data_IF_084222042224
#
_entry.id   IF_084222042224
#
_cell.length_a   1.000
_cell.length_b   1.000
_cell.length_c   1.000
_cell.angle_alpha   90.00
_cell.angle_beta   90.00
_cell.angle_gamma   90.00
#
_symmetry.space_group_name_H-M   'P 1'
#
loop_
_entity.id
_entity.type
_entity.pdbx_description
1 polymer ?
#
# COMPACT_ATOMS: atom_id res chain seq x y z
N UNK A 1 2.45 -16.35 20.69
CA UNK A 1 3.53 -16.20 20.94
C UNK A 1 4.07 -16.23 19.06
N UNK A 2 4.47 -15.19 18.99
CA UNK A 2 4.53 -15.06 17.69
C UNK A 2 5.79 -14.61 17.06
N UNK A 3 6.90 -15.43 16.71
CA UNK A 3 8.17 -15.29 16.42
C UNK A 3 8.42 -14.21 14.74
N UNK A 4 8.62 -13.20 14.69
CA UNK A 4 9.38 -12.69 13.47
C UNK A 4 10.72 -13.56 12.88
N UNK A 5 11.02 -13.95 11.85
CA UNK A 5 12.08 -14.49 11.61
C UNK A 5 12.52 -13.40 10.58
N UNK A 6 13.82 -12.77 10.80
CA UNK A 6 14.56 -12.03 9.91
C UNK A 6 15.69 -12.32 9.24
N UNK A 7 15.94 -12.64 7.65
CA UNK A 7 16.60 -13.21 7.08
C UNK A 7 17.18 -11.98 6.30
N UNK A 8 18.38 -11.34 6.56
CA UNK A 8 19.10 -10.93 5.71
C UNK A 8 19.82 -11.50 4.78
N UNK A 9 19.59 -11.23 3.06
CA UNK A 9 20.68 -11.09 1.69
C UNK A 9 20.40 -10.96 0.89
N UNK A 10 21.57 -10.10 0.69
CA UNK A 10 21.83 -8.88 -0.21
C UNK A 10 21.43 -9.46 -1.84
N UNK A 11 20.63 -8.52 -2.54
CA UNK A 11 20.45 -8.12 -3.57
C UNK A 11 19.17 -7.58 -3.79
N UNK A 12 19.12 -6.46 -4.07
CA UNK A 12 17.46 -5.50 -4.37
C UNK A 12 16.74 -5.98 -3.12
N UNK A 13 16.14 -4.60 -2.70
CA UNK A 13 15.52 -4.05 -1.28
C UNK A 13 14.16 -4.55 -1.39
N UNK A 14 14.00 -5.83 -1.72
CA UNK A 14 12.33 -6.14 -1.25
C UNK A 14 12.19 -7.17 0.28
N UNK A 15 11.81 -6.09 1.16
CA UNK A 15 11.09 -6.70 2.26
C UNK A 15 10.16 -7.73 2.19
N UNK A 16 10.39 -8.77 2.46
CA UNK A 16 8.53 -9.61 2.57
C UNK A 16 8.93 -10.40 3.56
N UNK A 17 7.57 -9.73 3.81
CA UNK A 17 6.40 -9.86 4.95
C UNK A 17 5.44 -11.09 4.87
N UNK A 18 5.50 -12.20 5.51
CA UNK A 18 4.64 -13.36 5.12
C UNK A 18 3.38 -13.40 6.30
N UNK A 19 1.97 -12.89 6.47
CA UNK A 19 0.87 -13.09 7.82
C UNK A 19 -0.03 -13.94 6.90
N UNK A 20 -0.68 -14.18 8.02
CA UNK A 20 -2.28 -15.16 7.70
C UNK A 20 -3.17 -14.70 8.47
N UNK A 21 -4.05 -14.23 7.60
CA UNK A 21 -5.31 -13.61 8.01
C UNK A 21 -6.28 -14.92 8.41
N UNK A 22 -6.51 -15.45 9.50
CA UNK A 22 -7.66 -16.53 10.00
C UNK A 22 -8.69 -15.42 9.48
N UNK A 23 -10.02 -15.95 8.38
CA UNK A 23 -11.20 -15.72 8.78
C UNK A 23 -11.92 -17.20 8.54
N UNK A 24 -12.27 -17.54 9.56
CA UNK A 24 -12.72 -18.76 10.01
C UNK A 24 -14.42 -19.18 9.03
N UNK A 25 -14.35 -19.14 8.07
CA UNK A 25 -15.45 -19.81 6.93
C UNK A 25 -15.06 -20.60 6.04
N UNK A 26 -14.37 -21.77 5.70
CA UNK A 26 -14.00 -22.04 4.38
C UNK A 26 -15.32 -22.96 4.19
N UNK A 27 -16.09 -22.80 3.32
CA UNK A 27 -16.77 -23.63 2.08
C UNK A 27 -17.55 -22.93 0.89
N UNK A 28 -17.16 -23.54 -0.01
CA UNK A 28 -17.68 -23.05 -1.21
C UNK A 28 -18.37 -21.29 -1.31
N UNK A 29 -17.19 -20.08 -2.00
CA UNK A 29 -17.89 -18.85 -1.64
C UNK A 29 -18.68 -18.62 -2.90
N UNK A 30 -19.85 -18.13 -3.42
CA UNK A 30 -20.84 -17.89 -3.75
C UNK A 30 -20.68 -16.36 -2.94
N UNK A 31 -20.84 -15.02 -4.02
CA UNK A 31 -20.52 -13.64 -3.21
C UNK A 31 -20.68 -13.40 -1.82
N UNK A 32 -20.26 -13.34 -0.67
CA UNK A 32 -20.38 -12.87 0.65
C UNK A 32 -21.26 -11.52 0.43
N UNK A 33 -22.44 -11.27 0.56
CA UNK A 33 -22.41 -9.76 0.87
C UNK A 33 -22.22 -8.93 2.48
N UNK A 34 -20.94 -8.35 1.31
CA UNK A 34 -20.51 -7.34 2.38
C UNK A 34 -21.04 -6.90 3.38
N UNK A 35 -22.10 -6.78 3.31
CA UNK A 35 -23.15 -5.25 3.87
C UNK A 35 -23.69 -5.30 5.56
N UNK A 36 -22.65 -6.38 6.37
CA UNK A 36 -23.24 -6.58 7.46
C UNK A 36 -22.36 -5.98 8.90
N UNK A 37 -20.98 -5.42 8.09
CA UNK A 37 -19.60 -4.42 8.93
C UNK A 37 -19.56 -2.86 8.89
N UNK A 38 -20.57 -2.46 7.47
CA UNK A 38 -20.34 -1.05 8.00
C UNK A 38 -21.37 -0.49 8.71
N UNK A 39 -21.90 -0.74 9.54
CA UNK A 39 -22.57 0.28 10.32
C UNK A 39 -21.92 0.91 11.35
N UNK A 40 -21.86 2.28 10.61
CA UNK A 40 -21.31 3.35 12.14
C UNK A 40 -20.00 3.39 11.87
N UNK A 41 -19.60 4.40 12.35
CA UNK A 41 -18.48 4.63 13.09
C UNK A 41 -16.62 5.32 12.12
N UNK A 42 -16.61 6.28 12.24
CA UNK A 42 -15.24 6.81 12.54
C UNK A 42 -13.80 5.76 12.84
N UNK A 43 -13.73 5.41 11.62
CA UNK A 43 -12.91 4.33 11.39
C UNK A 43 -11.21 4.68 11.48
N UNK A 44 -10.97 4.78 12.89
CA UNK A 44 -9.51 5.23 13.17
C UNK A 44 -8.35 4.05 12.38
N UNK A 45 -7.58 4.01 11.96
CA UNK A 45 -6.75 3.08 11.24
C UNK A 45 -5.04 3.42 12.01
N UNK A 46 -5.43 2.78 13.30
CA UNK A 46 -4.12 2.94 14.29
C UNK A 46 -3.03 1.85 14.67
N UNK A 47 -3.38 0.85 13.71
CA UNK A 47 -3.16 -0.70 13.92
C UNK A 47 -2.57 -1.50 12.57
N UNK A 48 -1.24 -1.81 11.85
CA UNK A 48 -0.96 -2.58 10.63
C UNK A 48 -1.79 -3.53 10.59
N UNK A 49 -2.67 -4.62 11.35
CA UNK A 49 -3.34 -5.61 11.18
C UNK A 49 -4.70 -5.16 9.92
N UNK A 50 -5.17 -3.77 10.86
CA UNK A 50 -6.33 -3.13 10.45
C UNK A 50 -5.87 -2.19 8.86
N UNK A 51 -5.11 -1.84 8.95
CA UNK A 51 -4.31 -1.50 7.54
C UNK A 51 -4.17 -2.44 6.46
N UNK A 52 -4.03 -4.03 6.81
CA UNK A 52 -3.83 -5.26 5.98
C UNK A 52 -5.01 -5.47 5.15
N UNK A 53 -5.71 -5.59 6.96
CA UNK A 53 -7.52 -5.89 6.23
C UNK A 53 -7.81 -5.50 5.56
N UNK A 54 -8.04 -3.87 5.75
CA UNK A 54 -8.29 -2.94 4.42
C UNK A 54 -7.95 -3.32 2.98
N UNK A 55 -6.68 -3.46 3.01
CA UNK A 55 -6.12 -4.03 1.48
C UNK A 55 -6.85 -5.28 0.67
N UNK A 56 -6.86 -6.16 2.24
CA UNK A 56 -7.57 -7.43 1.84
C UNK A 56 -9.02 -7.77 1.37
N UNK A 57 -9.70 -6.38 2.31
CA UNK A 57 -11.12 -6.34 1.65
C UNK A 57 -11.59 -5.79 0.25
N UNK A 58 -10.32 -4.67 -0.07
CA UNK A 58 -10.33 -3.61 -1.57
C UNK A 58 -10.09 -4.66 -2.33
N UNK A 59 -9.44 -5.71 -2.00
CA UNK A 59 -9.07 -6.74 -3.04
C UNK A 59 -10.26 -7.72 -3.57
N UNK A 60 -10.71 -8.51 -2.76
CA UNK A 60 -11.99 -9.38 -2.39
C UNK A 60 -13.42 -8.53 -2.81
N UNK A 61 -13.02 -6.84 -2.84
CA UNK A 61 -14.84 -6.46 -3.12
C UNK A 61 -14.26 -5.96 -4.72
N UNK A 62 -13.11 -6.41 -5.39
CA UNK A 62 -12.17 -5.74 -7.00
C UNK A 62 -12.57 -7.68 -7.71
N UNK A 63 -12.70 -8.29 -6.82
CA UNK A 63 -12.41 -10.16 -7.06
C UNK A 63 -14.43 -10.39 -8.02
N UNK A 64 -14.24 -10.76 -8.91
CA UNK A 64 -15.73 -10.64 -9.86
C UNK A 64 -15.79 -12.35 -9.22
N UNK A 65 -16.34 -13.65 -10.75
CA UNK A 65 -16.31 -14.40 -10.78
C UNK A 65 -15.03 -14.99 -10.70
N UNK A 66 -14.12 -15.00 -11.24
CA UNK A 66 -13.00 -15.38 -11.34
C UNK A 66 -12.48 -16.48 -10.15
N UNK A 67 -11.93 -17.95 -10.77
CA UNK A 67 -11.14 -18.43 -10.41
C UNK A 67 -9.77 -18.14 -10.08
N UNK A 68 -9.23 -17.81 -8.86
CA UNK A 68 -7.99 -16.84 -8.78
C UNK A 68 -6.82 -17.42 -7.97
N UNK A 69 -5.71 -17.48 -8.22
CA UNK A 69 -4.63 -17.92 -7.56
C UNK A 69 -3.67 -16.86 -6.67
N UNK A 70 -4.15 -15.57 -6.89
CA UNK A 70 -3.45 -14.43 -6.57
C UNK A 70 -4.32 -12.79 -7.05
N UNK A 71 -4.03 -12.39 -5.96
CA UNK A 71 -4.85 -10.94 -6.24
C UNK A 71 -3.44 -9.80 -6.01
N UNK A 72 -3.32 -8.74 -6.49
CA UNK A 72 -2.28 -7.62 -6.09
C UNK A 72 -3.49 -6.39 -6.18
N UNK A 73 -2.64 -5.71 -5.17
CA UNK A 73 -2.62 -3.98 -5.16
C UNK A 73 -1.73 -3.07 -5.07
N UNK A 74 -1.37 -2.88 -5.82
CA UNK A 74 -0.23 -2.01 -6.28
C UNK A 74 -0.76 -0.35 -5.44
N UNK A 75 0.02 0.35 -5.05
CA UNK A 75 -0.19 1.79 -4.52
C UNK A 75 0.68 2.29 -4.67
N UNK A 76 0.84 3.98 -5.66
CA UNK A 76 1.84 4.77 -5.56
C UNK A 76 1.35 5.39 -4.48
N UNK A 77 2.25 6.48 -3.26
CA UNK A 77 1.96 6.85 -2.04
C UNK A 77 2.81 8.65 -2.31
N UNK A 78 2.16 9.69 -2.54
CA UNK A 78 2.49 10.74 -2.63
C UNK A 78 2.24 11.55 -1.66
N UNK A 79 2.65 13.14 -1.80
CA UNK A 79 2.19 14.01 -0.62
C UNK A 79 0.37 13.73 -0.56
N UNK A 80 0.04 13.38 0.49
CA UNK A 80 -1.77 13.86 0.53
C UNK A 80 -2.34 13.56 -0.77
N UNK A 81 -2.13 12.23 -1.44
CA UNK A 81 -2.65 11.13 -2.70
C UNK A 81 -2.07 10.06 -2.56
N UNK A 82 -2.98 8.72 -2.99
CA UNK A 82 -2.30 7.58 -3.70
C UNK A 82 -3.21 7.62 -4.90
N UNK A 83 -2.12 6.42 -5.62
CA UNK A 83 -2.77 6.35 -6.86
C UNK A 83 -2.90 4.69 -6.97
N UNK A 84 -4.25 4.06 -6.80
CA UNK A 84 -4.07 2.33 -7.01
C UNK A 84 -4.24 1.40 -8.46
N UNK A 85 -3.77 0.16 -8.09
CA UNK A 85 -3.81 -0.38 -9.70
C UNK A 85 -4.30 -1.81 -8.81
N UNK A 86 -5.20 -2.68 -9.14
CA UNK A 86 -5.63 -4.02 -9.11
C UNK A 86 -5.63 -5.12 -10.18
N UNK A 87 -4.84 -6.16 -9.80
CA UNK A 87 -4.55 -7.43 -10.82
C UNK A 87 -5.18 -8.56 -10.31
N UNK A 88 -5.81 -9.66 -10.93
CA UNK A 88 -5.93 -11.02 -10.39
C UNK A 88 -5.15 -12.01 -11.53
N UNK A 89 -4.64 -12.61 -10.99
CA UNK A 89 -3.74 -13.66 -11.72
C UNK A 89 -4.96 -14.85 -11.45
N UNK A 90 -5.13 -15.38 -12.39
CA UNK A 90 -6.25 -16.57 -12.16
C UNK A 90 -5.39 -18.22 -12.38
N UNK A 91 -6.09 -19.27 -11.74
CA UNK A 91 -5.39 -20.77 -11.69
C UNK A 91 -4.96 -20.74 -13.39
N UNK A 92 -5.64 -20.13 -14.07
CA UNK A 92 -5.09 -20.51 -15.52
C UNK A 92 -3.47 -19.51 -15.59
N UNK A 93 -3.27 -18.86 -14.68
CA UNK A 93 -2.30 -18.13 -15.14
C UNK A 93 -2.62 -16.98 -15.91
N UNK A 94 -3.58 -16.26 -16.60
CA UNK A 94 -4.16 -15.38 -16.61
C UNK A 94 -3.97 -14.15 -15.92
N UNK A 95 -3.84 -13.07 -16.96
CA UNK A 95 -3.80 -12.00 -16.01
C UNK A 95 -5.05 -10.92 -16.31
N UNK A 96 -5.76 -10.56 -15.32
CA UNK A 96 -6.75 -9.62 -15.51
C UNK A 96 -6.46 -8.42 -15.00
N UNK A 97 -6.88 -7.30 -15.39
CA UNK A 97 -6.13 -5.93 -14.81
C UNK A 97 -7.08 -4.84 -15.40
N UNK A 98 -8.44 -5.45 -14.94
CA UNK A 98 -9.60 -4.49 -15.64
C UNK A 98 -9.89 -3.54 -14.52
N UNK A 99 -10.54 -2.48 -14.50
CA UNK A 99 -11.10 -1.55 -14.09
C UNK A 99 -12.41 -1.78 -13.45
N UNK A 100 -12.33 -2.05 -12.61
CA UNK A 100 -13.71 -2.14 -11.70
C UNK A 100 -14.39 -1.18 -10.45
N UNK A 101 -15.32 -0.78 -10.44
CA UNK A 101 -15.83 -0.18 -9.75
C UNK A 101 -15.93 0.17 -8.33
N UNK A 102 -15.15 0.36 -7.56
CA UNK A 102 -15.53 0.15 -5.71
C UNK A 102 -16.07 1.24 -5.26
N UNK A 103 -16.68 1.02 -4.32
CA UNK A 103 -17.41 1.85 -3.33
C UNK A 103 -16.42 2.85 -2.65
N UNK A 104 -17.08 4.24 -3.06
CA UNK A 104 -16.10 5.64 -2.33
C UNK A 104 -15.58 5.50 -0.81
N UNK A 105 -16.17 4.22 -0.43
CA UNK A 105 -15.93 4.40 1.62
C UNK A 105 -14.63 3.61 1.22
N UNK A 106 -14.60 2.43 0.46
CA UNK A 106 -13.30 1.23 0.07
C UNK A 106 -12.38 2.16 -0.26
N UNK A 107 -12.33 3.21 -1.20
CA UNK A 107 -11.42 4.20 -1.74
C UNK A 107 -11.05 4.77 -0.93
N UNK A 108 -11.63 5.50 -0.10
CA UNK A 108 -11.49 6.34 1.06
C UNK A 108 -10.15 5.20 2.29
N UNK A 109 -10.79 4.29 2.65
CA UNK A 109 -9.96 3.58 3.46
C UNK A 109 -8.62 2.81 2.99
N UNK A 110 -9.36 2.19 1.65
CA UNK A 110 -7.49 1.87 1.01
C UNK A 110 -6.68 3.29 1.11
N UNK A 111 -6.81 4.54 1.09
CA UNK A 111 -6.26 5.88 0.51
C UNK A 111 -5.51 6.01 2.37
N UNK A 112 -6.68 6.09 2.69
CA UNK A 112 -6.07 5.95 4.82
C UNK A 112 -5.18 5.06 4.97
N UNK A 113 -5.62 3.81 4.78
CA UNK A 113 -4.50 2.56 5.23
C UNK A 113 -2.98 2.96 4.46
N UNK A 114 -2.62 3.25 3.27
CA UNK A 114 -1.65 3.62 2.52
C UNK A 114 -0.98 4.70 3.36
N UNK A 115 -1.46 5.61 3.63
CA UNK A 115 -0.87 7.04 4.32
C UNK A 115 -0.39 6.81 5.87
N UNK A 116 -1.45 5.78 6.43
CA UNK A 116 -1.19 5.50 7.53
C UNK A 116 0.79 4.53 7.73
N UNK A 117 0.48 3.61 7.00
CA UNK A 117 1.70 2.57 6.79
C UNK A 117 2.53 3.32 6.37
N UNK A 118 3.15 4.59 5.89
CA UNK A 118 3.41 5.03 5.26
C UNK A 118 4.38 5.78 6.18
N UNK A 119 3.29 6.73 7.25
CA UNK A 119 3.48 7.18 8.14
C UNK A 119 4.48 6.38 9.59
N UNK A 120 3.49 5.00 9.56
CA UNK A 120 4.21 4.42 10.54
C UNK A 120 5.47 3.94 10.60
N UNK A 121 6.09 3.29 9.40
CA UNK A 121 7.55 2.92 8.62
C UNK A 121 8.15 4.02 8.81
N UNK A 122 7.95 5.27 8.39
CA UNK A 122 8.81 6.12 8.80
C UNK A 122 9.19 6.50 10.43
N UNK A 123 8.00 6.53 11.27
CA UNK A 123 7.99 6.82 12.73
C UNK A 123 9.23 5.86 12.94
N UNK A 124 8.89 4.65 12.85
CA UNK A 124 9.45 3.73 13.35
C UNK A 124 11.35 3.09 12.44
N UNK A 125 11.10 3.43 11.39
CA UNK A 125 12.96 3.32 10.92
C UNK A 125 13.53 4.57 10.39
N UNK A 126 12.48 5.62 10.13
CA UNK A 126 13.53 7.07 9.70
C UNK A 126 13.50 6.87 7.93
N UNK A 127 12.51 5.81 7.37
CA UNK A 127 12.92 5.66 6.08
C UNK A 127 11.38 6.01 5.43
N UNK A 128 10.86 6.61 4.33
CA UNK A 128 9.60 7.19 4.15
C UNK A 128 9.69 5.98 2.95
N UNK A 129 8.45 5.50 2.53
CA UNK A 129 8.08 4.65 1.59
C UNK A 129 7.32 5.37 0.65
N UNK A 130 7.56 5.35 -0.87
CA UNK A 130 6.43 5.85 -1.78
C UNK A 130 5.44 4.70 -2.61
N UNK A 131 5.55 3.71 -1.99
CA UNK A 131 4.36 2.99 -2.78
C UNK A 131 4.61 1.55 -1.93
N UNK A 132 4.08 0.63 -2.28
CA UNK A 132 3.18 -0.77 -1.75
C UNK A 132 3.01 -1.32 -2.71
N UNK A 133 3.27 -2.97 -2.58
CA UNK A 133 2.17 -3.92 -2.89
C UNK A 133 1.71 -4.96 -2.25
N UNK A 134 0.29 -5.42 -1.78
CA UNK A 134 -0.27 -6.27 -1.71
C UNK A 134 -0.34 -6.99 -2.04
N UNK A 135 0.17 -8.75 -2.04
CA UNK A 135 -0.55 -10.14 -2.60
C UNK A 135 -1.11 -10.58 -1.62
N UNK A 136 -2.09 -11.02 -1.51
CA UNK A 136 -3.55 -11.75 -1.70
C UNK A 136 -3.78 -12.63 -1.39
N UNK A 137 -3.72 -13.96 -1.18
CA UNK A 137 -3.68 -15.46 -1.61
C UNK A 137 -4.80 -15.97 -1.21
N UNK A 138 -5.67 -17.17 -1.92
CA UNK A 138 -7.06 -17.82 -1.66
C UNK A 138 -7.04 -18.39 0.14
N UNK A 139 -6.28 -18.92 0.48
CA UNK A 139 -5.74 -19.24 1.85
C UNK A 139 -6.01 -18.22 2.81
N UNK A 140 -5.83 -16.90 2.37
CA UNK A 140 -6.14 -15.87 3.53
C UNK A 140 -4.48 -15.50 3.57
N UNK A 141 -3.70 -16.03 3.46
CA UNK A 141 -2.16 -15.48 3.49
C UNK A 141 -2.35 -13.99 2.70
N UNK A 142 -0.88 -13.34 2.98
CA UNK A 142 -0.81 -11.80 2.29
C UNK A 142 0.80 -11.97 2.15
N UNK A 143 1.35 -11.38 1.47
CA UNK A 143 2.42 -10.32 1.61
C UNK A 143 2.29 -9.19 1.56
N UNK A 144 3.01 -8.25 1.52
CA UNK A 144 2.80 -7.16 1.71
C UNK A 144 5.03 -6.72 1.05
N UNK A 145 5.16 -5.81 0.07
CA UNK A 145 6.49 -5.23 -0.51
C UNK A 145 6.50 -4.24 -0.05
N UNK A 146 7.09 -3.25 0.28
CA UNK A 146 7.30 -1.71 0.20
C UNK A 146 8.31 -1.39 -0.57
N UNK A 147 7.81 0.08 -1.40
CA UNK A 147 8.68 0.88 -2.26
C UNK A 147 9.08 2.19 -1.71
N UNK A 148 10.89 1.50 -2.09
CA UNK A 148 11.62 2.90 -1.07
C UNK A 148 12.14 4.03 -2.08
N UNK A 149 11.89 3.83 -3.60
CA UNK A 149 12.66 4.53 -4.36
C UNK A 149 11.16 5.90 -4.92
N UNK A 150 11.83 7.06 -4.96
CA UNK A 150 10.38 8.20 -4.55
C UNK A 150 11.08 8.35 -6.76
N UNK A 151 9.47 8.11 -7.12
CA UNK A 151 9.36 8.43 -8.93
C UNK A 151 10.13 9.70 -9.17
N UNK A 152 11.19 9.77 -9.92
CA UNK A 152 12.37 10.70 -10.73
C UNK A 152 11.12 11.40 -11.44
N UNK A 153 10.29 11.31 -12.04
CA UNK A 153 9.48 12.83 -12.17
C UNK A 153 8.37 13.40 -10.76
N UNK A 154 8.85 13.11 -10.03
CA UNK A 154 8.09 13.50 -8.92
C UNK A 154 8.85 14.51 -8.14
N UNK A 155 8.66 16.03 -8.02
CA UNK A 155 9.26 17.06 -6.70
C UNK A 155 8.38 17.15 -5.77
N UNK A 156 8.88 16.90 -4.47
CA UNK A 156 7.22 17.34 -3.40
C UNK A 156 7.57 18.76 -3.48
N UNK A 157 6.51 19.13 -3.68
CA UNK A 157 6.57 21.49 -3.28
C UNK A 157 7.03 21.73 -2.37
N UNK A 158 6.80 20.89 -1.19
CA UNK A 158 7.34 21.05 0.18
C UNK A 158 8.60 20.75 0.91
N UNK A 159 9.54 20.37 -0.39
CA UNK A 159 10.92 20.28 0.01
C UNK A 159 11.68 21.96 0.40
N UNK A 160 11.58 21.90 1.84
CA UNK A 160 12.12 23.28 2.18
C UNK A 160 13.80 23.24 1.47
N UNK A 161 13.70 24.14 0.94
CA UNK A 161 15.38 24.81 0.59
C UNK A 161 15.70 25.53 1.96
N UNK A 162 16.69 24.31 2.38
CA UNK A 162 17.73 24.57 3.59
C UNK A 162 18.75 25.20 3.45
N UNK A 163 18.45 26.37 4.30
CA UNK A 163 19.43 27.87 4.04
C UNK A 163 20.68 27.88 3.84
N UNK A 164 21.16 26.10 3.32
CA UNK A 164 22.54 25.94 2.70
C UNK A 164 23.45 26.81 1.46
N UNK A 165 22.18 26.61 0.56
CA UNK A 165 21.81 26.25 -0.62
C UNK A 165 21.82 28.15 -1.07
N UNK A 166 21.55 29.00 -0.45
CA UNK A 166 20.74 30.69 -0.61
C UNK A 166 22.30 31.15 -0.51
N UNK A 167 23.33 30.55 -0.34
CA UNK A 167 24.96 31.58 -0.33
C UNK A 167 26.14 31.24 -1.75
N UNK A 168 25.29 30.65 -2.94
CA UNK A 168 25.82 30.86 -4.54
C UNK A 168 25.54 31.30 -5.16
N UNK A 169 23.94 32.33 -4.81
CA UNK A 169 23.35 33.20 -5.72
C UNK A 169 23.16 34.18 -5.48
N UNK A 170 24.08 35.02 -4.39
CA UNK A 170 23.98 36.57 -4.20
C UNK A 170 25.67 37.41 -3.84
N UNK A 171 26.16 36.04 -4.00
CA UNK A 171 27.69 36.51 -4.14
C UNK A 171 28.28 36.73 -5.95
N UNK A 172 27.76 36.43 -6.45
CA UNK A 172 28.37 36.96 -8.09
C UNK A 172 27.69 38.39 -8.55
N UNK A 173 26.59 39.30 -7.51
CA UNK A 173 26.16 40.52 -8.23
C UNK A 173 27.16 41.52 -7.53
N UNK A 174 28.26 41.42 -6.20
CA UNK A 174 28.82 42.60 -5.71
C UNK A 174 29.82 42.91 -5.64
N UNK A 175 30.54 42.24 -7.23
CA UNK A 175 31.68 42.79 -7.92
C UNK A 175 31.89 43.49 -8.97
N UNK A 176 30.76 44.41 -9.15
CA UNK A 176 30.92 45.13 -10.29
C UNK A 176 30.94 46.95 -9.50
N UNK A 177 32.11 47.06 -9.15
CA UNK A 177 32.39 48.45 -8.90
C UNK A 177 33.21 48.90 -10.22
#
# INVERSE_FOLDING_TARGET
>A
MIGALYRHRTVRNLYRILYTYSSSVHKAIKPFVFNQYLGNLDIKIDDENKAYRIFANGLMAHLGNEYWKQMSNHVDIYEGMTQSSKVIITIKGDKIDEYRELSNELLFLEHEASLFLRNHIFNLTGEKIWGLTFNLYPNGKFEIEYDYDKSKDYEETNEVITGGEINWTFKSDSLKS
#
